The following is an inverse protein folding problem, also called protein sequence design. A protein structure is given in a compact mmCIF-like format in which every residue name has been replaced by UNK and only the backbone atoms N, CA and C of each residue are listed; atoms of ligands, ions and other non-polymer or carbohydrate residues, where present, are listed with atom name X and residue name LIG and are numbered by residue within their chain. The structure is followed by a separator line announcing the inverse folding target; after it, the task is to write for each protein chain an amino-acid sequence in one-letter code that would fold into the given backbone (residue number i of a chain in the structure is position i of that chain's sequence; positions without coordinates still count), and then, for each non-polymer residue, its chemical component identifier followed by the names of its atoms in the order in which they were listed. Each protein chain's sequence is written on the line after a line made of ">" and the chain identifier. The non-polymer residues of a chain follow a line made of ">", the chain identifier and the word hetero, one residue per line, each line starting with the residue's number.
data_IF_776944183796
#
_entry.id   IF_776944183796
#
_cell.length_a   1.000
_cell.length_b   1.000
_cell.length_c   1.000
_cell.angle_alpha   90.00
_cell.angle_beta   90.00
_cell.angle_gamma   90.00
#
_symmetry.space_group_name_H-M   'P 1'
#
loop_
_entity.id
_entity.type
_entity.pdbx_description
1 polymer ?
#
# COMPACT_ATOMS: atom_id res chain seq x y z
N UNK A 1 5.97 -32.92 21.57
CA UNK A 1 5.69 -33.03 20.50
C UNK A 1 6.66 -32.75 19.62
N UNK A 2 7.31 -33.70 18.40
CA UNK A 2 8.42 -33.34 17.59
C UNK A 2 8.86 -32.43 17.41
N UNK A 3 10.01 -32.04 17.34
CA UNK A 3 10.59 -31.00 16.08
C UNK A 3 10.05 -30.56 14.61
N UNK A 4 9.91 -31.78 13.65
CA UNK A 4 9.14 -32.01 12.80
C UNK A 4 8.16 -31.72 12.28
N UNK A 5 7.14 -32.03 13.33
CA UNK A 5 5.97 -31.56 13.77
C UNK A 5 6.22 -30.36 13.87
N UNK A 6 6.38 -29.70 14.32
CA UNK A 6 6.76 -28.18 14.65
C UNK A 6 6.97 -27.26 13.37
N UNK A 7 7.61 -27.72 12.78
CA UNK A 7 8.42 -27.20 11.46
C UNK A 7 7.45 -27.45 10.14
N UNK A 8 6.41 -28.85 10.11
CA UNK A 8 5.65 -29.04 9.38
C UNK A 8 4.26 -28.74 9.30
N UNK A 9 3.74 -27.96 10.92
CA UNK A 9 2.82 -27.14 10.88
C UNK A 9 3.67 -25.59 10.29
N UNK A 10 4.09 -25.56 10.47
CA UNK A 10 4.58 -23.76 10.63
C UNK A 10 4.81 -23.37 8.83
N UNK A 11 5.27 -24.96 7.98
CA UNK A 11 5.40 -24.69 6.86
C UNK A 11 4.35 -25.22 5.97
N UNK A 12 3.26 -25.43 6.50
CA UNK A 12 1.99 -25.84 6.28
C UNK A 12 1.02 -24.71 6.64
N UNK A 13 1.36 -24.01 7.13
CA UNK A 13 0.41 -22.92 7.90
C UNK A 13 0.68 -21.42 7.17
N UNK A 14 2.07 -21.63 6.66
CA UNK A 14 2.58 -20.49 5.90
C UNK A 14 2.35 -21.05 4.05
N UNK A 15 2.48 -22.08 3.68
CA UNK A 15 2.10 -22.47 2.41
C UNK A 15 0.75 -21.90 2.06
N UNK A 16 -0.34 -22.45 3.37
CA UNK A 16 -1.67 -22.24 3.16
C UNK A 16 -2.10 -20.73 3.24
N UNK A 17 -1.63 -19.68 4.06
CA UNK A 17 -1.17 -18.51 4.05
C UNK A 17 -1.23 -17.70 2.71
N UNK A 18 -0.07 -18.13 2.38
CA UNK A 18 0.55 -18.22 0.58
C UNK A 18 -0.73 -18.06 -0.54
N UNK A 19 -0.88 -19.77 -0.64
CA UNK A 19 -1.57 -19.97 -1.39
C UNK A 19 -3.26 -19.07 -1.41
N UNK A 20 -3.59 -19.27 -0.06
CA UNK A 20 -5.04 -17.94 0.57
C UNK A 20 -4.86 -16.76 -0.38
N UNK A 21 -3.80 -16.02 0.00
CA UNK A 21 -3.38 -14.96 -0.17
C UNK A 21 -3.17 -14.73 -1.73
N UNK A 22 -2.64 -15.05 -2.12
CA UNK A 22 -2.28 -15.06 -3.66
C UNK A 22 -3.93 -15.53 -4.49
N UNK A 23 -4.72 -16.25 -3.96
CA UNK A 23 -5.97 -16.84 -4.37
C UNK A 23 -6.69 -15.21 -4.40
N UNK A 24 -7.02 -14.52 -3.32
CA UNK A 24 -7.27 -13.96 -2.66
C UNK A 24 -6.90 -12.39 -3.87
N UNK A 25 -5.65 -12.36 -3.68
CA UNK A 25 -5.16 -11.06 -4.83
C UNK A 25 -5.44 -11.24 -5.66
N UNK A 26 -5.47 -12.63 -6.58
CA UNK A 26 -6.10 -12.60 -7.75
C UNK A 26 -7.27 -12.57 -7.82
N UNK A 27 -8.06 -12.94 -7.04
CA UNK A 27 -9.75 -13.12 -7.37
C UNK A 27 -9.97 -11.18 -7.11
N UNK A 28 -8.93 -10.20 -6.33
CA UNK A 28 -9.74 -8.83 -6.00
C UNK A 28 -9.40 -8.31 -7.85
N UNK A 29 -8.18 -8.94 -8.24
CA UNK A 29 -7.17 -8.28 -9.05
C UNK A 29 -8.20 -8.78 -10.56
N UNK A 30 -8.89 -9.70 -10.99
CA UNK A 30 -10.09 -10.23 -11.14
C UNK A 30 -11.32 -9.52 -11.44
N UNK A 31 -11.81 -9.78 -10.25
CA UNK A 31 -13.50 -9.03 -10.12
C UNK A 31 -13.51 -7.89 -9.50
N UNK A 32 -12.52 -7.04 -9.20
CA UNK A 32 -12.61 -6.02 -8.68
C UNK A 32 -11.58 -5.45 -8.94
N UNK A 33 -10.48 -4.95 -10.05
CA UNK A 33 -9.41 -4.44 -11.09
C UNK A 33 -9.08 -2.88 -10.28
N UNK A 34 -10.34 -2.35 -10.43
CA UNK A 34 -10.56 -0.68 -9.84
C UNK A 34 -10.16 -0.45 -8.61
N UNK A 35 -9.85 -1.82 -7.16
CA UNK A 35 -9.31 -1.72 -6.49
C UNK A 35 -7.79 -1.35 -6.56
N UNK A 36 -7.17 -1.74 -7.36
CA UNK A 36 -5.76 -1.20 -7.88
C UNK A 36 -5.21 -0.36 -8.19
N UNK A 37 -6.45 -0.09 -8.82
CA UNK A 37 -6.63 1.55 -9.85
C UNK A 37 -6.71 2.64 -8.28
N UNK A 38 -7.19 2.21 -7.28
CA UNK A 38 -7.17 3.40 -6.64
C UNK A 38 -6.24 3.36 -5.64
N UNK A 39 -6.00 2.27 -5.07
CA UNK A 39 -4.93 2.55 -4.63
C UNK A 39 -3.45 2.57 -4.53
N UNK A 40 -3.26 2.48 -6.03
CA UNK A 40 -2.10 2.92 -6.99
C UNK A 40 -1.91 4.31 -7.36
N UNK A 41 -1.34 4.82 -7.28
CA UNK A 41 -0.93 6.23 -8.22
C UNK A 41 -1.36 6.66 -9.75
N UNK A 42 -0.87 5.59 -10.20
CA UNK A 42 -0.31 5.63 -11.58
C UNK A 42 -1.03 3.95 -12.27
N UNK A 43 -1.72 3.92 -12.60
CA UNK A 43 -2.41 2.61 -12.88
C UNK A 43 -2.38 2.59 -14.33
N UNK A 44 -2.02 3.86 -14.95
CA UNK A 44 -2.11 3.56 -16.60
C UNK A 44 -0.42 3.63 -16.90
N UNK A 45 0.18 3.37 -16.08
CA UNK A 45 1.47 2.79 -16.73
C UNK A 45 1.79 1.74 -17.19
N UNK A 46 2.25 1.43 -18.30
CA UNK A 46 2.33 0.45 -19.45
C UNK A 46 3.00 -0.76 -18.37
N UNK A 47 3.75 -1.08 -17.52
CA UNK A 47 3.94 -1.94 -16.40
C UNK A 47 2.91 -2.12 -15.41
N UNK A 48 1.48 -1.38 -15.51
CA UNK A 48 0.90 -1.84 -13.97
C UNK A 48 -0.03 -3.03 -14.55
N UNK A 49 0.36 -3.95 -14.02
CA UNK A 49 -0.61 -5.10 -14.22
C UNK A 49 -1.20 -5.53 -12.83
N UNK A 50 -2.21 -5.29 -12.84
CA UNK A 50 -3.27 -5.32 -11.63
C UNK A 50 -3.43 -7.03 -10.98
N UNK A 51 -3.12 -7.71 -12.12
CA UNK A 51 -2.88 -9.20 -11.75
C UNK A 51 -1.43 -9.62 -10.90
N UNK A 52 -0.39 -9.18 -11.52
CA UNK A 52 0.73 -9.26 -10.95
C UNK A 52 0.86 -8.47 -9.80
N UNK A 53 0.97 -7.36 -9.12
CA UNK A 53 0.62 -6.43 -7.84
C UNK A 53 -0.21 -7.48 -6.85
N UNK A 54 -1.59 -7.81 -7.67
CA UNK A 54 -2.50 -8.45 -6.28
C UNK A 54 -1.87 -9.86 -5.86
N UNK A 55 -1.23 -10.47 -6.90
CA UNK A 55 -0.61 -11.51 -6.59
C UNK A 55 0.47 -11.47 -5.94
N UNK A 56 1.45 -10.23 -5.71
CA UNK A 56 2.47 -10.10 -5.04
C UNK A 56 2.31 -9.56 -3.36
N UNK A 57 1.42 -9.27 -3.40
CA UNK A 57 0.83 -8.26 -2.12
C UNK A 57 0.05 -9.59 -1.50
N UNK A 58 -0.95 -10.11 -2.48
CA UNK A 58 -1.66 -11.24 -1.64
C UNK A 58 -0.33 -12.32 -1.28
N UNK A 59 0.63 -13.05 -1.70
CA UNK A 59 1.69 -13.62 -1.39
C UNK A 59 2.14 -13.43 0.10
N UNK A 60 2.70 -11.94 -0.36
CA UNK A 60 3.28 -11.64 0.40
C UNK A 60 2.44 -11.21 2.09
N UNK A 61 1.31 -11.15 2.12
CA UNK A 61 0.33 -11.06 3.33
C UNK A 61 0.42 -12.14 3.88
N UNK A 62 -0.18 -12.91 2.37
CA UNK A 62 -0.70 -14.45 3.21
C UNK A 62 0.42 -15.35 3.80
N UNK A 63 1.75 -15.06 3.35
CA UNK A 63 2.70 -15.66 3.95
C UNK A 63 2.99 -15.51 5.67
N UNK A 64 2.75 -13.59 5.58
CA UNK A 64 3.04 -13.27 6.88
C UNK A 64 2.35 -13.86 8.00
N UNK A 65 0.93 -13.52 7.32
CA UNK A 65 -0.34 -14.05 8.15
C UNK A 65 -0.51 -15.67 8.49
N UNK A 66 0.26 -16.94 7.89
CA UNK A 66 0.84 -17.97 7.90
C UNK A 66 1.58 -18.80 8.57
N UNK A 67 2.19 -17.70 8.86
CA UNK A 67 3.66 -17.78 9.61
C UNK A 67 3.16 -17.34 11.00
N UNK A 68 2.32 -16.45 11.58
CA UNK A 68 1.76 -15.77 12.63
C UNK A 68 0.85 -17.04 13.13
N UNK A 69 0.23 -17.54 12.03
CA UNK A 69 -0.96 -18.66 12.84
C UNK A 69 0.18 -19.81 13.05
N UNK A 70 0.84 -19.99 12.23
CA UNK A 70 1.87 -21.56 12.19
C UNK A 70 2.86 -21.29 13.84
N UNK A 71 3.14 -20.40 14.16
CA UNK A 71 3.75 -19.67 15.23
C UNK A 71 2.82 -19.81 16.48
N UNK A 72 1.51 -18.99 16.40
CA UNK A 72 0.12 -19.45 17.30
C UNK A 72 -0.02 -20.95 17.56
N UNK A 73 -0.28 -21.98 16.27
CA UNK A 73 -0.74 -23.54 16.57
C UNK A 73 0.35 -23.93 17.02
N UNK A 74 1.70 -23.84 16.97
CA UNK A 74 2.93 -24.76 17.46
C UNK A 74 2.56 -24.38 19.26
N UNK A 75 2.81 -23.14 19.40
CA UNK A 75 3.13 -22.72 21.04
C UNK A 75 2.02 -23.20 21.80
N UNK A 76 0.65 -23.34 21.24
CA UNK A 76 -0.21 -23.90 21.69
C UNK A 76 0.00 -25.71 21.73
N UNK A 77 -0.31 -26.07 21.09
CA UNK A 77 0.23 -27.79 20.83
C UNK A 77 1.68 -28.20 21.82
N UNK A 78 2.78 -26.94 21.88
CA UNK A 78 3.84 -27.56 23.00
C UNK A 78 3.31 -26.64 24.13
N UNK A 79 2.67 -25.88 24.59
CA UNK A 79 1.50 -25.64 25.92
C UNK A 79 0.57 -27.06 26.01
N UNK A 80 0.02 -27.69 25.53
CA UNK A 80 -0.71 -28.60 25.65
C UNK A 80 -0.01 -29.91 26.07
N UNK A 81 0.87 -30.22 25.25
CA UNK A 81 1.81 -31.25 25.71
C UNK A 81 2.75 -31.50 27.33
N UNK A 82 3.06 -30.19 27.56
CA UNK A 82 3.40 -29.81 28.57
C UNK A 82 2.81 -30.10 29.89
N UNK A 83 1.55 -29.35 29.87
CA UNK A 83 0.85 -29.70 30.46
C UNK A 83 -0.18 -31.20 30.85
N UNK A 84 -0.01 -31.92 29.82
CA UNK A 84 -0.24 -33.20 29.84
C UNK A 84 0.48 -34.23 30.92
N UNK A 85 1.92 -33.92 30.28
CA UNK A 85 3.00 -34.79 30.93
C UNK A 85 3.34 -34.59 32.73
N UNK A 86 2.51 -33.45 32.78
CA UNK A 86 2.53 -33.29 34.06
C UNK A 86 1.27 -34.21 35.00
N UNK A 87 0.24 -33.90 34.46
CA UNK A 87 -0.97 -35.01 34.92
C UNK A 87 -0.82 -35.93 35.23
N UNK A 88 -0.22 -36.94 34.60
CA UNK A 88 0.74 -38.44 34.98
C UNK A 88 1.48 -38.68 35.72
N UNK A 89 2.18 -38.03 36.60
CA UNK A 89 3.17 -38.10 37.89
C UNK A 89 2.44 -37.82 38.70
N UNK A 90 2.12 -39.44 39.41
CA UNK A 90 1.38 -39.73 40.35
C UNK A 90 1.72 -39.33 42.01
N UNK A 91 3.12 -39.28 41.98
CA UNK A 91 3.57 -39.29 43.42
C UNK A 91 4.56 -37.02 43.54
N UNK A 92 4.19 -36.33 43.04
CA UNK A 92 4.36 -35.13 42.91
C UNK A 92 3.51 -34.42 44.16
N UNK A 93 3.86 -33.80 45.67
CA UNK A 93 3.47 -33.10 46.40
C UNK A 93 2.73 -32.07 45.54
N UNK A 94 1.37 -31.18 46.25
CA UNK A 94 0.72 -30.29 45.39
C UNK A 94 1.80 -29.01 45.23
N UNK A 95 1.87 -28.86 43.98
CA UNK A 95 2.95 -27.63 43.53
C UNK A 95 2.28 -26.25 43.93
N UNK A 96 2.77 -25.36 44.38
CA UNK A 96 2.18 -24.09 44.64
C UNK A 96 1.85 -23.02 43.86
N UNK A 97 0.20 -22.69 43.74
CA UNK A 97 -0.23 -22.39 42.82
C UNK A 97 0.31 -21.03 41.61
N UNK A 98 1.32 -21.37 41.51
CA UNK A 98 2.34 -20.22 40.49
C UNK A 98 2.06 -20.81 38.93
N UNK A 99 1.28 -20.17 37.83
CA UNK A 99 1.66 -20.37 36.50
C UNK A 99 3.14 -20.54 36.16
N UNK A 100 3.57 -21.65 35.66
CA UNK A 100 5.11 -22.15 35.49
C UNK A 100 5.25 -21.47 34.56
N UNK A 101 6.13 -20.16 35.09
CA UNK A 101 6.68 -19.46 34.25
C UNK A 101 7.39 -19.55 32.32
N UNK A 102 7.10 -20.70 32.38
CA UNK A 102 7.59 -21.24 30.90
C UNK A 102 6.53 -20.89 30.44
N UNK A 103 5.15 -21.59 30.74
CA UNK A 103 4.27 -21.24 29.32
C UNK A 103 3.47 -19.83 29.63
N UNK A 104 3.78 -18.88 30.80
CA UNK A 104 3.68 -17.53 30.45
C UNK A 104 4.92 -16.81 29.65
N UNK A 105 5.65 -17.19 29.46
CA UNK A 105 7.59 -17.08 28.51
C UNK A 105 7.02 -17.03 27.07
N UNK A 106 6.39 -18.98 26.86
CA UNK A 106 6.18 -18.80 25.50
C UNK A 106 5.27 -18.45 24.66
N UNK A 107 3.68 -18.20 25.43
CA UNK A 107 2.63 -17.33 25.30
C UNK A 107 3.22 -15.63 25.29
N UNK A 108 3.33 -15.09 26.01
CA UNK A 108 4.15 -13.60 25.65
C UNK A 108 4.85 -13.40 24.32
N UNK A 109 5.73 -14.84 24.12
CA UNK A 109 6.90 -14.49 22.96
C UNK A 109 5.57 -14.43 21.56
N UNK A 110 4.22 -15.79 21.86
CA UNK A 110 3.63 -15.58 20.47
C UNK A 110 2.85 -14.54 20.23
N UNK A 111 2.32 -13.91 21.58
CA UNK A 111 1.80 -12.57 21.16
C UNK A 111 2.53 -11.65 20.77
N UNK A 112 4.03 -11.21 20.97
CA UNK A 112 4.62 -10.17 20.45
C UNK A 112 5.55 -10.89 19.36
N UNK A 113 5.46 -12.29 18.71
CA UNK A 113 5.40 -12.26 16.93
C UNK A 113 4.02 -11.75 16.58
N UNK A 114 3.18 -12.02 16.99
CA UNK A 114 1.84 -11.20 16.49
C UNK A 114 1.45 -10.29 16.45
N UNK A 115 1.99 -9.50 17.27
CA UNK A 115 1.88 -8.33 17.33
C UNK A 115 2.96 -7.69 16.34
N UNK A 116 3.67 -7.90 15.90
CA UNK A 116 5.44 -7.46 15.89
C UNK A 116 4.96 -7.80 14.08
N UNK A 117 4.13 -9.09 13.20
CA UNK A 117 3.57 -8.82 12.14
C UNK A 117 2.52 -8.10 11.77
N UNK A 118 1.03 -7.96 12.64
CA UNK A 118 0.48 -6.50 12.63
C UNK A 118 0.84 -5.64 12.14
N UNK A 119 2.36 -4.94 13.03
CA UNK A 119 2.77 -3.67 13.33
C UNK A 119 3.53 -3.42 12.08
N UNK A 120 4.49 -4.73 11.49
CA UNK A 120 4.56 -4.92 10.03
C UNK A 120 3.96 -4.37 9.09
N UNK A 121 2.83 -4.92 9.24
CA UNK A 121 1.72 -4.75 8.23
C UNK A 121 1.32 -3.15 7.92
N UNK A 122 0.56 -2.88 9.40
CA UNK A 122 0.39 -1.45 9.31
C UNK A 122 1.47 -0.34 9.29
N UNK A 123 2.43 -0.82 9.22
CA UNK A 123 3.76 0.20 8.80
C UNK A 123 4.09 0.30 7.81
N UNK A 124 4.11 -0.66 6.96
CA UNK A 124 3.90 -0.98 5.32
C UNK A 124 2.89 -0.12 4.84
N UNK A 125 1.63 -0.27 5.16
CA UNK A 125 0.61 0.25 4.77
C UNK A 125 0.50 1.89 4.83
N UNK A 126 1.08 2.23 6.01
CA UNK A 126 1.60 3.64 6.52
C UNK A 126 2.74 4.34 5.56
N UNK A 127 3.37 3.50 5.41
CA UNK A 127 4.77 3.74 4.69
C UNK A 127 4.23 3.72 2.98
N UNK A 128 3.26 2.93 2.51
CA UNK A 128 3.24 3.36 1.33
C UNK A 128 2.36 4.71 1.42
N UNK A 129 0.95 5.12 2.12
CA UNK A 129 0.27 6.17 1.86
C UNK A 129 1.50 7.86 1.70
N UNK A 130 2.21 7.32 2.77
CA UNK A 130 3.26 8.44 3.41
C UNK A 130 3.82 8.68 2.16
N UNK A 131 4.70 7.65 1.00
CA UNK A 131 5.67 7.49 -0.04
C UNK A 131 4.74 8.52 -0.67
N UNK A 132 3.41 8.00 -1.05
CA UNK A 132 2.58 8.08 -2.45
C UNK A 132 2.33 9.51 -1.91
N UNK A 133 2.09 10.56 -0.84
CA UNK A 133 1.77 11.66 -0.88
C UNK A 133 3.26 12.26 -0.88
N UNK A 134 4.22 12.28 -0.71
CA UNK A 134 5.31 13.09 -0.98
C UNK A 134 5.24 12.44 -2.41
N UNK A 135 4.92 11.51 -3.60
CA UNK A 135 5.19 11.64 -4.80
C UNK A 135 4.32 12.66 -5.62
N UNK A 136 3.16 12.35 -5.26
CA UNK A 136 1.73 13.66 -5.27
C UNK A 136 2.75 15.23 -5.26
N UNK A 137 3.09 15.47 -4.34
CA UNK A 137 3.97 16.86 -4.32
C UNK A 137 5.29 16.98 -5.24
N UNK A 138 5.63 16.15 -5.18
CA UNK A 138 7.07 16.70 -5.56
C UNK A 138 6.79 16.12 -7.77
N UNK A 139 5.80 15.61 -7.83
CA UNK A 139 5.22 16.05 -9.14
C UNK A 139 4.73 16.73 -9.33
N UNK A 140 3.72 17.47 -8.51
CA UNK A 140 3.29 18.73 -9.03
C UNK A 140 3.68 19.86 -8.81
N UNK A 141 5.34 20.09 -7.91
CA UNK A 141 6.40 20.91 -8.33
C UNK A 141 6.91 20.80 -9.45
N UNK A 142 7.31 19.52 -10.15
CA UNK A 142 8.13 19.46 -11.50
C UNK A 142 7.39 19.95 -12.42
N UNK A 143 5.73 19.11 -12.72
CA UNK A 143 5.13 19.95 -13.88
C UNK A 143 4.83 20.74 -13.03
N UNK A 144 4.68 21.85 -12.27
CA UNK A 144 4.56 22.90 -12.39
C UNK A 144 6.05 24.02 -12.51
N UNK A 145 6.89 23.73 -12.04
CA UNK A 145 8.48 24.07 -12.45
C UNK A 145 8.58 24.44 -14.32
N UNK A 146 8.27 22.96 -14.65
CA UNK A 146 8.41 22.76 -16.75
C UNK A 146 7.14 23.89 -16.85
N UNK A 147 5.88 24.20 -16.37
CA UNK A 147 5.21 25.05 -17.32
C UNK A 147 5.49 26.35 -16.61
N UNK A 148 5.80 26.60 -15.73
CA UNK A 148 6.34 27.83 -15.06
C UNK A 148 6.87 29.14 -15.66
N UNK A 149 8.10 28.39 -16.38
CA UNK A 149 9.01 28.38 -16.87
C UNK A 149 8.40 29.06 -18.56
N UNK A 150 7.88 27.99 -19.06
CA UNK A 150 7.32 28.69 -20.30
C UNK A 150 6.14 29.66 -20.56
N UNK A 151 5.54 29.95 -19.33
CA UNK A 151 4.01 30.60 -19.24
C UNK A 151 4.27 32.06 -18.25
N UNK A 152 5.81 32.01 -17.82
CA UNK A 152 6.10 33.22 -16.94
C UNK A 152 6.41 34.85 -17.97
N UNK A 153 6.91 34.64 -19.48
CA UNK A 153 7.48 35.56 -20.16
C UNK A 153 6.59 35.94 -20.88
N UNK A 154 5.70 35.44 -20.87
CA UNK A 154 4.63 35.58 -21.93
C UNK A 154 3.23 36.77 -21.25
N UNK A 155 2.71 37.75 -21.52
CA UNK A 155 2.28 38.34 -21.28
C UNK A 155 0.51 38.42 -21.32
N UNK A 156 0.07 37.27 -22.42
CA UNK A 156 -0.69 36.15 -22.43
C UNK A 156 -1.37 35.56 -21.82
N UNK A 157 -0.64 35.01 -20.72
CA UNK A 157 -0.77 34.34 -19.73
C UNK A 157 -0.45 34.80 -18.18
N UNK A 158 -0.97 36.21 -17.73
CA UNK A 158 -0.66 36.72 -17.18
C UNK A 158 -1.60 36.25 -16.05
N UNK A 159 -2.89 36.35 -16.32
CA UNK A 159 -4.07 35.53 -16.02
C UNK A 159 -4.07 34.14 -15.52
N UNK A 160 -3.12 33.35 -15.64
CA UNK A 160 -2.82 32.33 -15.86
C UNK A 160 -2.06 31.98 -14.10
N UNK A 161 -2.81 30.95 -13.68
CA UNK A 161 -2.47 30.05 -12.04
C UNK A 161 -2.25 28.75 -11.97
N UNK A 162 -1.23 28.25 -11.08
CA UNK A 162 -1.30 26.71 -10.96
C UNK A 162 -1.89 26.53 -9.66
N UNK A 163 -2.85 25.87 -9.96
CA UNK A 163 -3.15 24.83 -8.82
C UNK A 163 -3.01 23.37 -8.55
N UNK A 164 -2.94 22.44 -7.31
CA UNK A 164 -2.41 21.37 -6.81
C UNK A 164 -3.46 20.58 -7.27
N UNK A 165 -3.81 19.23 -8.05
CA UNK A 165 -4.19 18.59 -8.21
C UNK A 165 -4.29 17.29 -7.22
N UNK A 166 -5.96 16.73 -6.95
CA UNK A 166 -5.49 15.46 -5.76
C UNK A 166 -4.94 14.21 -6.03
N UNK A 167 -4.46 14.12 -7.64
CA UNK A 167 -3.48 12.71 -7.73
C UNK A 167 -1.76 13.57 -7.87
N UNK A 168 -1.66 15.18 -7.21
CA UNK A 168 -0.14 15.34 -7.56
C UNK A 168 -0.18 15.85 -8.68
N UNK A 169 -1.35 16.20 -9.85
CA UNK A 169 -0.68 17.20 -10.87
C UNK A 169 -0.60 18.57 -11.02
N UNK A 170 -0.76 18.69 -11.86
CA UNK A 170 -1.15 20.63 -12.50
C UNK A 170 -2.44 20.72 -12.63
N UNK A 171 -3.00 22.26 -12.31
CA UNK A 171 -4.28 22.22 -12.80
C UNK A 171 -3.96 23.80 -13.64
N UNK A 172 -4.07 24.08 -14.51
CA UNK A 172 -4.38 25.60 -15.62
C UNK A 172 -5.50 26.25 -14.37
N UNK A 173 -5.46 27.02 -14.55
CA UNK A 173 -6.95 28.10 -13.58
C UNK A 173 -6.59 29.31 -14.32
N UNK A 174 -7.70 30.12 -14.27
CA UNK A 174 -7.83 31.84 -15.17
C UNK A 174 -7.97 31.46 -16.50
N UNK A 175 -7.75 33.23 -16.52
CA UNK A 175 -8.38 33.66 -17.98
C UNK A 175 -7.17 33.65 -18.99
N UNK A 176 -7.61 33.67 -19.90
CA UNK A 176 -6.87 34.46 -21.41
C UNK A 176 -7.71 34.68 -22.63
N UNK A 177 -7.29 36.00 -23.37
CA UNK A 177 -7.75 36.98 -23.67
C UNK A 177 -8.75 36.57 -25.01
N UNK A 178 -8.79 35.25 -25.63
CA UNK A 178 -8.98 34.76 -26.35
C UNK A 178 -8.43 33.49 -27.19
N UNK A 179 -9.21 32.46 -28.04
CA UNK A 179 -8.92 31.40 -28.37
C UNK A 179 -7.83 30.98 -28.73
N UNK A 180 -6.91 31.85 -29.36
CA UNK A 180 -5.70 31.47 -30.06
C UNK A 180 -4.44 31.51 -28.99
N UNK A 181 -5.18 32.07 -27.83
CA UNK A 181 -3.80 32.16 -26.65
C UNK A 181 -4.47 31.35 -25.80
N UNK A 182 -5.57 30.57 -25.80
CA UNK A 182 -6.02 29.16 -25.56
C UNK A 182 -5.32 28.20 -26.18
N UNK A 183 -5.02 27.90 -27.25
CA UNK A 183 -4.95 27.16 -28.13
C UNK A 183 -3.07 26.90 -27.88
N UNK A 184 -2.57 27.93 -28.22
CA UNK A 184 -1.34 27.82 -27.75
C UNK A 184 -0.86 27.70 -26.13
N UNK A 185 -1.36 28.00 -25.46
CA UNK A 185 -1.81 27.59 -23.87
C UNK A 185 -1.58 26.21 -24.11
N UNK A 186 -2.41 25.35 -24.77
CA UNK A 186 -2.44 24.00 -24.49
C UNK A 186 -1.77 23.24 -25.77
N UNK A 187 -1.15 23.44 -26.47
CA UNK A 187 0.33 23.67 -27.39
C UNK A 187 1.60 23.38 -26.62
N UNK A 188 1.66 24.30 -25.58
CA UNK A 188 2.98 24.55 -24.71
C UNK A 188 2.75 23.46 -23.90
N UNK A 189 1.94 23.24 -23.42
CA UNK A 189 1.32 22.08 -22.00
C UNK A 189 1.28 20.95 -22.54
N UNK A 190 1.03 20.86 -23.79
CA UNK A 190 1.12 19.18 -24.60
C UNK A 190 2.56 19.47 -24.57
N UNK A 191 3.65 19.87 -24.77
CA UNK A 191 4.63 20.04 -25.40
C UNK A 191 5.37 19.68 -23.86
N UNK A 192 5.36 20.06 -22.95
CA UNK A 192 5.66 20.03 -22.23
C UNK A 192 5.41 18.94 -20.76
N UNK A 193 4.13 18.54 -20.65
CA UNK A 193 3.56 17.06 -20.12
C UNK A 193 3.27 16.21 -20.78
N UNK A 194 3.23 16.30 -22.36
CA UNK A 194 2.51 15.58 -23.00
C UNK A 194 0.65 15.53 -23.32
N UNK A 195 0.62 14.65 -24.25
CA UNK A 195 -0.83 15.08 -24.52
C UNK A 195 -2.11 14.54 -23.38
N UNK A 196 -1.85 13.47 -22.54
CA UNK A 196 -2.85 13.17 -22.04
C UNK A 196 -2.98 13.77 -20.71
N UNK A 197 -1.53 14.30 -20.08
CA UNK A 197 -1.47 15.64 -19.38
C UNK A 197 -2.18 16.53 -19.12
N UNK A 198 -1.84 16.63 -20.67
CA UNK A 198 -2.31 18.57 -20.99
C UNK A 198 -3.84 18.38 -21.02
N UNK A 199 -4.63 17.51 -21.52
CA UNK A 199 -6.08 17.70 -20.89
C UNK A 199 -6.46 17.68 -19.83
N UNK A 200 -5.36 17.03 -18.90
CA UNK A 200 -5.60 16.62 -17.56
C UNK A 200 -5.39 18.23 -16.50
N UNK A 201 -4.62 19.16 -17.16
CA UNK A 201 -4.19 20.06 -16.69
C UNK A 201 -5.36 21.27 -17.07
N UNK A 202 -5.71 21.36 -18.29
CA UNK A 202 -6.53 21.82 -18.85
C UNK A 202 -8.58 21.78 -18.18
N UNK A 203 -8.51 22.26 -17.05
CA UNK A 203 -10.03 21.91 -16.70
C UNK A 203 -10.31 23.09 -16.58
N UNK A 204 -10.38 24.21 -15.88
CA UNK A 204 -10.58 25.82 -15.92
C UNK A 204 -10.33 26.82 -16.50
N UNK A 205 -9.71 26.96 -17.11
CA UNK A 205 -8.96 27.71 -18.46
C UNK A 205 -10.09 28.14 -19.50
N UNK A 206 -10.66 29.79 -18.36
CA UNK A 206 -12.19 30.53 -19.50
C UNK A 206 -11.15 31.85 -20.49
N UNK A 207 -11.99 31.73 -21.53
CA UNK A 207 -11.82 32.90 -22.46
C UNK A 207 -12.39 34.05 -22.27
N UNK A 208 -11.52 35.30 -21.17
CA UNK A 208 -12.39 36.28 -21.20
C UNK A 208 -11.77 37.25 -22.27
N UNK A 209 -12.44 38.16 -23.16
CA UNK A 209 -12.25 39.34 -23.66
C UNK A 209 -11.52 40.30 -22.90
N UNK A 210 -10.33 40.89 -23.18
CA UNK A 210 -10.23 42.40 -22.65
C UNK A 210 -10.85 43.27 -22.50
N UNK A 211 -11.60 44.01 -21.35
CA UNK A 211 -12.44 44.69 -21.57
C UNK A 211 -11.59 45.68 -22.40
#
# INVERSE_FOLDING_TARGET
>A
MTIRLALSTLVACTLLGAAGGAGLGLAIAKFAPGYYHTVFANPDHPRFDPTEIGLGLGLTQGTLLGLGVGLVLVTLACWRAIRRDRSTSPNSAPPPAALPGKAARILRFSIACLALGLALTCGLVVGLVLGNSQTYHLRYLEERAALATLIADDPAFAGIHFDERSDGGVFLMGTVSNADDQARLHEITRRALGERRAKQAFYDVEIRPAP
#
